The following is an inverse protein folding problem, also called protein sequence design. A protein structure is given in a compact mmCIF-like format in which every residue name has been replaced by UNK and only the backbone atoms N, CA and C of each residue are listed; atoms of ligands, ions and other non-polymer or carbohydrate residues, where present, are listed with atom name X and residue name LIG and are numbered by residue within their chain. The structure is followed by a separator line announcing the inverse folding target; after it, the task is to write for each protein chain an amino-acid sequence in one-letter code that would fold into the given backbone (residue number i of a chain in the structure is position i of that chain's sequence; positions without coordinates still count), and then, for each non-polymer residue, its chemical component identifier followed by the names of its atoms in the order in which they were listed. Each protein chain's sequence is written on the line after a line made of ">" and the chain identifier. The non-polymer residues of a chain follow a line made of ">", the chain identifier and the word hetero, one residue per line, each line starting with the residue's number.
data_IF_343940002472
#
_entry.id   IF_343940002472
#
_cell.length_a   1.000
_cell.length_b   1.000
_cell.length_c   1.000
_cell.angle_alpha   90.00
_cell.angle_beta   90.00
_cell.angle_gamma   90.00
#
_symmetry.space_group_name_H-M   'P 1'
#
loop_
_entity.id
_entity.type
_entity.pdbx_description
1 polymer ?
#
# COMPACT_ATOMS: atom_id res chain seq x y z
N UNK A 1 -5.02 -28.90 16.41
CA UNK A 1 -5.92 -28.64 15.38
C UNK A 1 -4.97 -27.44 14.77
N UNK A 2 -4.36 -27.96 14.00
CA UNK A 2 -3.46 -27.45 12.84
C UNK A 2 -4.41 -26.80 11.46
N UNK A 3 -5.19 -25.70 11.78
CA UNK A 3 -5.63 -25.53 10.44
C UNK A 3 -5.73 -23.91 9.96
N UNK A 4 -4.76 -22.84 10.04
CA UNK A 4 -4.80 -21.80 9.23
C UNK A 4 -4.23 -21.60 8.22
N UNK A 5 -4.07 -21.88 6.79
CA UNK A 5 -3.79 -21.73 5.74
C UNK A 5 -3.67 -20.14 5.61
N UNK A 6 -2.63 -19.50 5.47
CA UNK A 6 -2.16 -18.13 4.96
C UNK A 6 -1.61 -18.23 3.74
N UNK A 7 -2.59 -18.09 2.64
CA UNK A 7 -2.62 -17.92 1.49
C UNK A 7 -2.11 -16.62 0.46
N UNK A 8 -1.15 -16.77 -0.49
CA UNK A 8 -0.86 -15.98 -1.11
C UNK A 8 -0.96 -16.07 -3.10
N UNK A 9 -1.12 -15.11 -3.32
CA UNK A 9 -1.27 -15.00 -4.88
C UNK A 9 0.08 -14.30 -5.29
N UNK A 10 0.88 -14.27 -6.17
CA UNK A 10 1.52 -13.72 -7.35
C UNK A 10 1.30 -12.32 -8.19
N UNK A 11 2.56 -11.30 -8.23
CA UNK A 11 1.86 -9.83 -9.02
C UNK A 11 2.45 -10.09 -10.48
N UNK A 12 2.71 -8.95 -11.01
CA UNK A 12 2.85 -8.55 -12.22
C UNK A 12 3.92 -9.58 -12.64
N UNK A 13 4.75 -10.02 -12.67
CA UNK A 13 5.29 -11.22 -13.46
C UNK A 13 5.61 -12.78 -13.01
N UNK A 14 4.51 -12.95 -12.32
CA UNK A 14 4.79 -14.40 -11.22
C UNK A 14 2.94 -14.70 -10.60
N UNK A 15 2.21 -15.83 -11.51
CA UNK A 15 1.20 -15.82 -10.27
C UNK A 15 1.58 -17.51 -10.07
N UNK A 16 1.39 -17.55 -8.65
CA UNK A 16 0.99 -18.59 -7.64
C UNK A 16 0.67 -18.43 -6.91
N UNK A 17 0.13 -19.55 -6.24
CA UNK A 17 -0.84 -19.79 -5.13
C UNK A 17 0.36 -20.47 -3.75
N UNK A 18 0.17 -19.83 -2.59
CA UNK A 18 1.21 -20.59 -1.54
C UNK A 18 0.19 -20.32 -0.54
N UNK A 19 0.58 -21.75 0.01
CA UNK A 19 -0.15 -21.82 1.52
C UNK A 19 1.36 -21.63 2.51
N UNK A 20 0.86 -21.50 3.93
CA UNK A 20 1.68 -21.99 5.04
C UNK A 20 0.62 -22.53 5.90
N UNK A 21 1.17 -23.72 6.36
CA UNK A 21 0.35 -24.48 7.79
C UNK A 21 1.01 -23.78 9.10
N UNK A 22 0.36 -23.76 10.17
CA UNK A 22 0.42 -23.46 11.84
C UNK A 22 0.87 -24.68 12.28
N UNK A 23 2.37 -24.54 12.14
CA UNK A 23 3.01 -25.67 13.54
C UNK A 23 2.47 -25.96 14.69
N UNK A 24 2.32 -24.93 15.33
CA UNK A 24 2.01 -24.81 16.88
C UNK A 24 1.05 -23.58 17.31
N UNK A 25 0.70 -23.26 18.48
CA UNK A 25 -0.36 -22.03 18.73
C UNK A 25 0.04 -22.39 20.35
N UNK A 26 0.72 -21.95 21.06
CA UNK A 26 0.99 -21.67 22.67
C UNK A 26 0.27 -20.50 23.20
N UNK A 27 -0.81 -20.96 23.91
CA UNK A 27 -1.92 -19.64 24.64
C UNK A 27 -0.34 -19.47 25.73
N UNK A 28 -0.37 -18.21 26.08
CA UNK A 28 0.74 -17.73 27.11
C UNK A 28 -0.03 -18.11 28.14
N UNK A 29 0.66 -19.23 29.46
CA UNK A 29 -0.09 -19.61 30.76
C UNK A 29 -0.61 -17.91 31.48
N UNK A 30 -1.61 -17.91 32.23
CA UNK A 30 -1.88 -16.85 32.97
C UNK A 30 -1.47 -17.67 34.18
N UNK A 31 0.03 -17.16 34.11
CA UNK A 31 0.78 -17.63 35.42
C UNK A 31 0.02 -16.93 36.76
N UNK A 32 -0.36 -18.02 37.62
CA UNK A 32 -0.17 -17.35 39.37
C UNK A 32 0.87 -16.84 39.59
N UNK A 33 0.34 -15.83 39.20
CA UNK A 33 1.30 -14.26 40.41
C UNK A 33 0.51 -14.00 41.49
N UNK A 34 1.68 -14.95 42.51
CA UNK A 34 0.80 -14.35 43.92
C UNK A 34 0.54 -12.84 44.37
N UNK A 35 -0.81 -12.77 44.88
CA UNK A 35 -1.20 -11.14 45.19
C UNK A 35 -0.38 -10.51 46.32
N UNK A 36 0.62 -10.04 45.39
CA UNK A 36 1.25 -8.58 45.72
C UNK A 36 0.15 -7.59 46.34
N UNK A 37 -0.53 -6.88 46.98
CA UNK A 37 -1.13 -5.93 47.20
C UNK A 37 -0.70 -4.46 47.37
N UNK A 38 -0.22 -4.03 46.06
CA UNK A 38 -0.04 -2.85 45.88
C UNK A 38 0.64 -2.33 44.58
N UNK A 39 -0.30 -2.06 43.94
CA UNK A 39 -0.36 -1.63 42.76
C UNK A 39 -1.86 -0.84 42.46
N UNK A 40 -1.64 0.72 42.07
CA UNK A 40 -2.85 1.36 41.54
C UNK A 40 -3.56 0.74 40.29
N UNK A 41 -4.78 1.12 40.13
CA UNK A 41 -5.41 0.19 39.10
C UNK A 41 -5.07 1.26 37.30
N UNK A 42 -4.42 0.88 36.16
CA UNK A 42 -4.05 0.56 35.50
C UNK A 42 -5.32 1.29 34.46
N UNK A 43 -4.73 2.06 33.44
CA UNK A 43 -5.83 2.60 32.74
C UNK A 43 -7.25 1.56 32.26
N UNK A 44 -8.37 1.69 31.83
CA UNK A 44 -9.67 0.67 31.39
C UNK A 44 -9.41 0.61 29.76
N UNK A 45 -8.28 0.57 29.17
CA UNK A 45 -8.40 0.91 27.80
C UNK A 45 -7.80 -0.47 27.45
N UNK A 46 -6.88 -1.45 28.34
CA UNK A 46 -6.25 -2.54 27.70
C UNK A 46 -7.11 -3.14 27.13
N UNK A 47 -7.36 -3.88 25.80
CA UNK A 47 -8.14 -4.78 25.33
C UNK A 47 -7.67 -6.01 25.95
N UNK A 48 -8.42 -6.94 26.54
CA UNK A 48 -8.09 -8.73 27.27
C UNK A 48 -7.18 -8.86 26.41
N UNK A 49 -7.16 -9.34 24.88
CA UNK A 49 -6.60 -9.82 24.05
C UNK A 49 -5.12 -9.78 24.09
N UNK A 50 -4.71 -8.58 23.94
CA UNK A 50 -3.58 -8.24 24.19
C UNK A 50 -2.85 -9.00 25.60
N UNK A 51 -3.48 -9.34 26.38
CA UNK A 51 -2.80 -9.71 27.96
C UNK A 51 -2.05 -10.98 27.56
N UNK A 52 -2.35 -11.87 27.11
CA UNK A 52 -1.67 -13.29 26.85
C UNK A 52 -1.03 -12.85 25.28
N UNK A 53 0.13 -13.13 25.32
CA UNK A 53 1.17 -13.48 24.08
C UNK A 53 0.86 -15.12 23.45
N UNK A 54 -0.15 -15.02 22.13
CA UNK A 54 -0.24 -15.86 21.26
C UNK A 54 1.17 -16.19 20.26
N UNK A 55 1.95 -17.39 21.02
CA UNK A 55 2.96 -17.62 20.06
C UNK A 55 2.33 -18.52 19.04
N UNK A 56 2.32 -18.03 18.01
CA UNK A 56 2.02 -19.06 16.72
C UNK A 56 3.49 -19.22 15.81
N UNK A 57 3.71 -21.01 15.73
CA UNK A 57 4.79 -21.43 15.18
C UNK A 57 3.97 -21.43 13.62
N UNK A 58 5.03 -20.69 12.42
CA UNK A 58 4.97 -21.33 11.33
C UNK A 58 5.65 -22.47 11.13
N UNK A 59 5.23 -23.65 10.13
CA UNK A 59 6.08 -24.52 9.70
C UNK A 59 6.72 -24.08 8.60
N UNK A 60 6.43 -24.39 7.37
CA UNK A 60 6.86 -23.94 6.02
C UNK A 60 5.67 -23.16 4.77
N UNK A 61 6.33 -22.53 3.55
CA UNK A 61 5.60 -22.33 2.56
C UNK A 61 5.75 -23.40 1.81
N UNK A 62 4.67 -23.65 1.21
CA UNK A 62 4.71 -24.28 0.36
C UNK A 62 3.99 -23.81 -1.20
N UNK A 63 4.23 -24.30 -1.95
CA UNK A 63 3.64 -23.74 -3.56
C UNK A 63 2.21 -25.34 -3.74
N UNK A 64 1.37 -24.55 -4.37
CA UNK A 64 0.29 -25.23 -4.66
C UNK A 64 0.28 -25.78 -6.03
N UNK A 65 0.53 -26.99 -6.55
CA UNK A 65 0.45 -27.48 -7.80
C UNK A 65 -0.82 -27.73 -8.23
N UNK A 66 -1.49 -26.57 -8.45
CA UNK A 66 -3.02 -26.79 -9.38
C UNK A 66 -2.93 -27.89 -10.72
N UNK A 67 -4.00 -28.71 -11.06
CA UNK A 67 -4.87 -29.48 -12.18
C UNK A 67 -5.38 -28.16 -12.85
N UNK A 68 -4.64 -28.04 -14.70
CA UNK A 68 -5.41 -26.74 -15.23
C UNK A 68 -4.73 -25.82 -15.57
N UNK A 69 -5.15 -24.57 -16.60
CA UNK A 69 -4.23 -23.96 -16.69
C UNK A 69 -4.89 -22.25 -16.00
N UNK A 70 -3.62 -22.28 -14.57
CA UNK A 70 -4.00 -21.26 -14.23
C UNK A 70 -4.24 -19.76 -14.42
N UNK A 71 -4.51 -18.58 -14.00
CA UNK A 71 -4.96 -17.39 -14.42
C UNK A 71 -3.06 -17.03 -14.66
N UNK A 72 -2.75 -16.20 -15.72
CA UNK A 72 -1.77 -15.79 -16.15
C UNK A 72 -1.09 -14.74 -15.02
N UNK A 73 0.35 -13.93 -14.70
CA UNK A 73 0.35 -13.53 -14.05
C UNK A 73 0.08 -11.27 -14.31
N UNK A 74 -0.64 -11.62 -12.89
CA UNK A 74 -1.35 -9.83 -12.53
C UNK A 74 -0.92 -9.42 -12.17
N UNK A 75 -1.33 -7.96 -10.89
CA UNK A 75 -1.43 -7.19 -10.37
C UNK A 75 -2.49 -6.74 -9.83
N UNK A 76 -2.98 -6.16 -9.01
CA UNK A 76 -4.09 -5.30 -8.71
C UNK A 76 -5.73 -6.34 -8.57
N UNK A 77 -5.40 -7.63 -8.69
CA UNK A 77 -6.52 -8.59 -8.57
C UNK A 77 -6.77 -8.59 -6.89
N UNK A 78 -7.94 -9.53 -6.69
CA UNK A 78 -8.49 -9.65 -5.33
C UNK A 78 -8.64 -11.08 -5.74
N UNK A 79 -8.81 -11.34 -3.91
CA UNK A 79 -9.12 -12.96 -3.78
C UNK A 79 -10.54 -12.89 -2.81
N UNK A 80 -11.16 -14.03 -2.61
CA UNK A 80 -11.81 -14.48 -1.35
C UNK A 80 -11.94 -15.64 -1.54
N UNK A 81 -12.56 -16.17 -0.02
CA UNK A 81 -12.39 -17.62 0.40
C UNK A 81 -14.16 -17.71 0.04
N UNK A 82 -14.72 -19.02 -0.69
CA UNK A 82 -15.95 -19.05 -0.63
C UNK A 82 -15.92 -20.99 0.08
N UNK A 83 -17.17 -21.54 0.43
CA UNK A 83 -17.37 -22.60 0.97
C UNK A 83 -16.95 -23.32 0.57
N UNK A 84 -16.15 -24.46 1.35
CA UNK A 84 -15.56 -25.80 1.02
C UNK A 84 -16.00 -26.33 -0.56
N UNK A 85 -15.16 -26.91 -1.46
CA UNK A 85 -15.71 -27.38 -2.70
C UNK A 85 -15.23 -28.89 -1.82
N UNK A 86 -15.88 -29.73 -2.65
CA UNK A 86 -15.62 -30.90 -2.67
C UNK A 86 -14.59 -31.70 -3.65
N UNK A 87 -13.23 -32.11 -3.68
CA UNK A 87 -12.63 -32.78 -4.65
C UNK A 87 -11.72 -33.67 -4.27
N UNK A 88 -11.52 -34.72 -5.58
CA UNK A 88 -10.89 -35.72 -5.32
C UNK A 88 -9.68 -35.58 -4.43
N UNK A 89 -9.49 -36.69 -3.69
CA UNK A 89 -8.46 -36.83 -3.00
C UNK A 89 -6.86 -36.43 -3.34
N UNK A 90 -6.82 -37.80 -4.68
CA UNK A 90 -5.69 -37.84 -5.99
C UNK A 90 -5.39 -36.22 -6.24
N UNK A 91 -5.91 -34.84 -6.04
CA UNK A 91 -5.43 -33.78 -6.88
C UNK A 91 -4.62 -33.00 -5.36
N UNK A 92 -4.72 -33.22 -4.26
CA UNK A 92 -4.41 -33.18 -3.37
C UNK A 92 -3.13 -33.36 -2.66
N UNK A 93 -2.43 -34.84 -2.69
CA UNK A 93 -1.46 -35.66 -2.65
C UNK A 93 -0.45 -36.33 -3.82
N UNK A 94 0.64 -36.15 -3.44
CA UNK A 94 1.44 -36.98 -4.44
C UNK A 94 2.28 -38.19 -3.72
N UNK A 95 1.58 -38.78 -2.43
CA UNK A 95 2.64 -39.82 -1.70
C UNK A 95 1.48 -41.21 -1.15
N UNK A 96 1.86 -41.99 -1.33
CA UNK A 96 1.20 -43.71 -1.60
C UNK A 96 0.96 -44.28 -0.12
N UNK A 97 -0.09 -42.78 0.74
CA UNK A 97 -1.13 -43.39 1.83
C UNK A 97 -2.46 -43.74 1.56
N UNK A 98 -2.37 -45.09 1.58
CA UNK A 98 -3.88 -45.79 1.38
C UNK A 98 -4.86 -45.15 2.49
N UNK A 99 -5.54 -44.20 2.09
CA UNK A 99 -6.57 -43.37 2.03
C UNK A 99 -7.92 -43.50 1.87
N UNK A 100 -8.76 -44.27 2.49
CA UNK A 100 -10.19 -44.64 2.28
C UNK A 100 -11.18 -43.72 1.55
N UNK A 101 -11.12 -42.89 1.82
CA UNK A 101 -11.94 -41.42 1.92
C UNK A 101 -11.61 -40.92 0.13
N UNK A 102 -12.21 -41.35 -1.31
CA UNK A 102 -12.15 -40.54 -2.52
C UNK A 102 -11.92 -39.30 -2.38
N UNK A 103 -13.03 -38.43 -1.78
CA UNK A 103 -13.41 -37.16 -2.02
C UNK A 103 -12.66 -35.93 -0.57
N UNK A 104 -12.35 -35.03 -0.87
CA UNK A 104 -12.16 -34.44 0.21
C UNK A 104 -12.54 -32.78 -0.07
N UNK A 105 -13.08 -32.21 1.39
CA UNK A 105 -13.87 -30.78 1.31
C UNK A 105 -12.14 -29.84 1.31
N UNK A 106 -12.03 -29.33 0.07
CA UNK A 106 -11.16 -28.43 0.02
C UNK A 106 -11.23 -26.89 -0.21
N UNK A 107 -10.83 -25.89 0.71
CA UNK A 107 -10.91 -24.36 0.87
C UNK A 107 -10.94 -24.27 -1.05
N UNK A 108 -12.15 -23.56 -0.95
CA UNK A 108 -12.46 -22.81 -2.63
C UNK A 108 -12.12 -21.10 -2.50
N UNK A 109 -11.27 -21.03 -3.56
CA UNK A 109 -10.88 -19.38 -3.71
C UNK A 109 -10.89 -18.99 -4.95
N UNK A 110 -11.72 -17.95 -4.62
CA UNK A 110 -11.81 -17.14 -6.18
C UNK A 110 -11.27 -15.79 -6.15
N UNK A 111 -10.56 -15.91 -7.38
CA UNK A 111 -9.79 -14.51 -7.59
C UNK A 111 -10.35 -14.27 -8.62
N UNK A 112 -10.60 -12.23 -8.45
CA UNK A 112 -11.21 -11.72 -9.05
C UNK A 112 -10.31 -10.60 -10.18
N UNK A 113 -10.37 -10.24 -11.44
CA UNK A 113 -10.24 -9.29 -12.36
C UNK A 113 -8.21 -9.51 -12.18
N UNK A 114 -7.62 -8.13 -11.63
CA UNK A 114 -6.07 -8.03 -12.37
C UNK A 114 -6.11 -7.38 -13.69
N UNK A 115 -4.49 -6.67 -13.62
CA UNK A 115 -4.04 -6.31 -14.81
C UNK A 115 -3.77 -7.51 -15.18
N UNK A 116 -3.98 -7.99 -16.75
CA UNK A 116 -3.50 -8.36 -17.63
C UNK A 116 -4.57 -9.27 -18.61
N UNK A 117 -5.36 -10.15 -17.84
CA UNK A 117 -6.46 -10.63 -18.65
C UNK A 117 -7.94 -9.96 -18.42
N UNK A 118 -8.64 -9.87 -19.48
CA UNK A 118 -10.20 -9.78 -19.40
C UNK A 118 -10.84 -10.13 -18.47
N UNK A 119 -10.49 -11.45 -18.06
CA UNK A 119 -11.16 -12.43 -17.33
C UNK A 119 -12.04 -11.42 -15.85
N UNK A 120 -12.45 -11.73 -15.63
CA UNK A 120 -13.16 -10.74 -14.88
C UNK A 120 -13.24 -12.04 -13.43
N UNK A 121 -12.98 -12.97 -12.90
CA UNK A 121 -12.61 -13.89 -12.28
C UNK A 121 -12.65 -15.25 -12.41
N UNK A 122 -11.98 -16.30 -11.32
CA UNK A 122 -11.42 -17.45 -11.84
C UNK A 122 -11.45 -18.01 -10.68
N UNK A 123 -11.97 -19.14 -10.48
CA UNK A 123 -12.03 -20.38 -9.50
C UNK A 123 -10.91 -20.92 -8.94
N UNK A 124 -10.47 -21.63 -7.94
CA UNK A 124 -9.44 -22.42 -7.16
C UNK A 124 -9.85 -23.35 -6.45
N UNK A 125 -10.21 -24.69 -6.50
CA UNK A 125 -9.86 -25.79 -5.67
C UNK A 125 -8.90 -26.98 -5.69
N UNK A 126 -7.65 -26.92 -5.95
CA UNK A 126 -7.07 -27.60 -6.68
C UNK A 126 -7.05 -27.72 -7.88
N UNK A 127 -8.05 -27.44 -8.90
CA UNK A 127 -8.38 -27.11 -10.00
C UNK A 127 -8.87 -25.26 -10.46
N UNK A 128 -8.06 -25.19 -11.70
CA UNK A 128 -8.49 -23.87 -12.00
C UNK A 128 -9.72 -24.04 -12.80
N UNK A 129 -10.66 -23.52 -12.92
CA UNK A 129 -11.73 -23.26 -13.20
C UNK A 129 -12.51 -22.03 -13.58
N UNK A 130 -12.83 -21.35 -14.54
CA UNK A 130 -13.24 -20.21 -15.16
C UNK A 130 -14.89 -20.41 -15.68
N UNK A 131 -15.54 -19.62 -14.45
CA UNK A 131 -17.13 -20.09 -14.35
C UNK A 131 -17.54 -18.69 -14.95
N UNK A 132 -17.78 -19.11 -16.34
CA UNK A 132 -18.71 -17.98 -17.19
C UNK A 132 -20.27 -17.69 -17.28
N UNK A 133 -21.01 -16.68 -17.51
CA UNK A 133 -22.22 -17.19 -16.78
C UNK A 133 -22.67 -15.13 -17.65
N UNK A 134 -23.69 -15.36 -18.00
CA UNK A 134 -24.56 -14.01 -19.30
C UNK A 134 -23.87 -13.06 -18.41
N UNK A 135 -24.27 -12.54 -17.44
CA UNK A 135 -24.20 -11.75 -16.77
C UNK A 135 -22.88 -11.36 -15.83
N UNK A 136 -21.72 -12.08 -15.88
CA UNK A 136 -20.64 -11.90 -15.77
C UNK A 136 -20.10 -10.67 -16.24
N UNK A 137 -19.55 -9.44 -14.93
CA UNK A 137 -19.05 -8.64 -14.77
C UNK A 137 -17.64 -8.23 -15.86
N UNK A 138 -17.45 -7.10 -16.28
CA UNK A 138 -16.26 -6.88 -16.97
C UNK A 138 -14.80 -6.92 -16.21
N UNK A 139 -13.75 -7.30 -17.28
CA UNK A 139 -12.68 -7.75 -16.49
C UNK A 139 -12.10 -6.15 -16.13
N UNK A 140 -11.66 -6.59 -14.50
CA UNK A 140 -11.28 -5.01 -13.98
C UNK A 140 -10.03 -5.21 -12.47
N UNK A 141 -9.62 -4.48 -13.12
CA UNK A 141 -8.32 -4.33 -11.53
C UNK A 141 -8.70 -3.02 -10.76
N UNK A 142 -8.04 -3.05 -9.32
CA UNK A 142 -7.79 -2.04 -8.45
C UNK A 142 -9.39 -2.08 -8.43
N UNK A 143 -9.73 -3.01 -8.42
CA UNK A 143 -11.53 -3.23 -7.62
C UNK A 143 -11.41 -3.69 -6.02
N UNK A 144 -11.88 -3.70 -5.44
CA UNK A 144 -12.52 -4.22 -3.77
C UNK A 144 -13.31 -5.51 -4.09
N UNK A 145 -13.09 -6.28 -3.51
CA UNK A 145 -14.11 -7.77 -3.26
C UNK A 145 -14.17 -7.87 -1.32
N UNK A 146 -15.82 -8.36 -1.41
CA UNK A 146 -16.11 -8.52 -0.03
C UNK A 146 -17.01 -9.43 -0.46
N UNK A 147 -16.50 -10.29 1.09
CA UNK A 147 -17.65 -11.98 1.21
C UNK A 147 -18.27 -11.10 2.04
N UNK A 148 -19.77 -11.04 2.15
CA UNK A 148 -20.86 -10.35 2.62
C UNK A 148 -21.26 -11.76 4.03
N UNK A 149 -21.41 -13.32 2.93
CA UNK A 149 -21.63 -13.95 3.53
C UNK A 149 -21.02 -15.41 3.20
N UNK A 150 -21.21 -16.47 3.43
CA UNK A 150 -20.70 -17.87 3.10
C UNK A 150 -21.29 -18.28 1.38
N UNK A 151 -22.46 -17.20 1.26
CA UNK A 151 -22.68 -17.18 -0.10
C UNK A 151 -23.05 -16.17 -0.63
N UNK A 152 -22.30 -15.23 -0.42
CA UNK A 152 -22.75 -13.82 -1.21
C UNK A 152 -21.39 -13.09 -1.20
N UNK A 153 -20.80 -12.15 -2.10
CA UNK A 153 -19.61 -11.80 -2.46
C UNK A 153 -20.25 -10.51 -3.28
N UNK A 154 -19.26 -9.53 -2.84
CA UNK A 154 -19.87 -8.27 -3.69
C UNK A 154 -18.26 -7.52 -3.92
N UNK A 155 -18.46 -7.30 -5.51
CA UNK A 155 -17.29 -6.55 -6.02
C UNK A 155 -17.63 -5.16 -6.03
N UNK A 156 -16.69 -4.30 -5.69
CA UNK A 156 -17.12 -2.77 -6.40
C UNK A 156 -16.07 -2.18 -7.03
N UNK A 157 -16.50 -1.50 -7.86
CA UNK A 157 -15.83 -0.20 -8.90
C UNK A 157 -14.25 -0.96 -9.45
N UNK A 158 -13.71 -0.10 -9.53
CA UNK A 158 -12.25 -0.84 -9.81
C UNK A 158 -11.67 0.37 -11.11
N UNK A 159 -10.92 0.01 -12.32
CA UNK A 159 -10.69 -0.06 -13.44
C UNK A 159 -11.11 -0.71 -14.55
N UNK A 160 -11.57 -0.85 -15.37
CA UNK A 160 -12.03 -1.55 -16.96
C UNK A 160 -10.13 -1.73 -16.94
N UNK A 161 -10.13 -2.97 -17.85
CA UNK A 161 -8.40 -3.03 -18.60
C UNK A 161 -9.02 -2.49 -19.91
N UNK A 162 -9.91 -2.54 -20.84
CA UNK A 162 -10.01 -2.35 -21.88
C UNK A 162 -10.04 -1.08 -22.31
N UNK A 163 -10.98 -0.22 -21.89
CA UNK A 163 -11.63 1.31 -21.56
C UNK A 163 -10.71 2.11 -20.87
N UNK A 164 -9.83 1.56 -19.95
CA UNK A 164 -8.93 2.53 -19.01
C UNK A 164 -10.30 3.49 -17.95
N UNK A 165 -10.95 3.26 -18.13
CA UNK A 165 -12.22 3.73 -16.92
C UNK A 165 -12.50 3.30 -15.98
N UNK A 166 -12.48 4.29 -14.79
CA UNK A 166 -12.76 4.41 -13.36
C UNK A 166 -14.15 3.50 -13.27
N UNK A 167 -14.53 2.73 -12.60
CA UNK A 167 -15.78 2.19 -12.34
C UNK A 167 -16.38 2.07 -11.29
N UNK A 168 -17.97 2.77 -10.94
CA UNK A 168 -18.66 2.84 -9.45
C UNK A 168 -19.77 1.55 -9.59
N UNK A 169 -19.80 0.55 -10.43
CA UNK A 169 -20.85 -0.24 -10.36
C UNK A 169 -20.38 -1.12 -9.39
N UNK A 170 -21.53 -1.96 -8.72
CA UNK A 170 -21.51 -3.18 -7.60
C UNK A 170 -22.00 -4.38 -8.43
N UNK A 171 -20.92 -4.97 -8.56
CA UNK A 171 -21.30 -6.59 -9.14
C UNK A 171 -21.60 -7.61 -7.61
N UNK A 172 -22.99 -8.49 -7.57
CA UNK A 172 -23.46 -9.34 -6.60
C UNK A 172 -22.96 -10.86 -7.26
N UNK A 173 -21.88 -11.12 -6.74
CA UNK A 173 -21.88 -12.92 -6.72
C UNK A 173 -22.57 -13.43 -5.91
N UNK A 174 -24.25 -13.86 -5.86
CA UNK A 174 -24.14 -15.69 -5.36
C UNK A 174 -24.00 -16.32 -5.62
N UNK A 175 -23.77 -17.67 -4.83
CA UNK A 175 -23.66 -18.63 -4.40
C UNK A 175 -24.39 -19.30 -3.99
N UNK A 176 -24.79 -20.35 -4.74
CA UNK A 176 -25.92 -21.29 -4.47
C UNK A 176 -25.46 -23.15 -4.35
N UNK A 177 -25.63 -23.61 -3.12
CA UNK A 177 -25.29 -25.25 -3.06
C UNK A 177 -26.43 -26.33 -2.98
N UNK A 178 -26.63 -26.16 -3.40
CA UNK A 178 -27.50 -27.69 -3.50
C UNK A 178 -26.94 -29.25 -3.39
N UNK A 179 -27.81 -29.27 -1.72
CA UNK A 179 -26.97 -31.29 -1.86
C UNK A 179 -27.86 -32.56 -2.66
N UNK A 180 -27.24 -33.16 -4.00
CA UNK A 180 -27.86 -34.29 -4.15
C UNK A 180 -28.36 -35.49 -3.09
N UNK A 181 -29.29 -36.28 -3.54
CA UNK A 181 -29.39 -37.92 -2.87
C UNK A 181 -28.39 -38.72 -2.13
N UNK A 182 -27.21 -38.21 -2.56
CA UNK A 182 -25.91 -38.91 -2.00
C UNK A 182 -25.02 -38.19 -1.51
N UNK A 183 -25.92 -36.77 -0.72
CA UNK A 183 -24.90 -36.23 0.08
C UNK A 183 -23.96 -35.04 -0.50
N UNK A 184 -23.59 -35.33 -1.81
CA UNK A 184 -22.71 -34.28 -2.68
C UNK A 184 -23.39 -32.74 -2.92
N UNK A 185 -22.45 -32.07 -3.04
CA UNK A 185 -22.78 -30.50 -2.61
C UNK A 185 -22.34 -29.94 -4.49
N UNK A 186 -23.71 -29.88 -5.48
CA UNK A 186 -22.92 -28.92 -6.26
C UNK A 186 -23.78 -27.75 -6.07
N UNK A 187 -22.33 -26.86 -6.87
CA UNK A 187 -22.58 -25.01 -6.48
C UNK A 187 -22.87 -24.42 -7.77
N UNK A 188 -23.30 -23.43 -7.77
CA UNK A 188 -23.92 -23.10 -8.85
C UNK A 188 -24.14 -21.67 -8.51
N UNK A 189 -23.68 -20.64 -9.73
CA UNK A 189 -23.16 -19.20 -9.14
C UNK A 189 -24.32 -18.09 -10.15
N UNK A 190 -24.68 -16.83 -9.84
CA UNK A 190 -25.52 -16.18 -10.16
C UNK A 190 -24.61 -14.98 -10.31
N UNK A 191 -25.03 -13.86 -10.85
CA UNK A 191 -24.12 -12.31 -10.73
C UNK A 191 -25.42 -11.31 -11.45
N UNK A 192 -25.45 -10.52 -10.11
CA UNK A 192 -26.42 -9.63 -10.98
C UNK A 192 -25.67 -7.76 -10.20
N UNK A 193 -26.29 -7.04 -10.98
CA UNK A 193 -26.27 -5.61 -11.43
C UNK A 193 -27.16 -4.91 -9.96
N UNK A 194 -26.98 -4.83 -8.70
CA UNK A 194 -27.78 -4.28 -7.65
C UNK A 194 -27.88 -2.51 -8.18
N UNK A 195 -29.28 -2.40 -8.28
CA UNK A 195 -29.21 -0.72 -8.41
C UNK A 195 -28.94 -0.14 -7.27
N UNK A 196 -28.43 1.10 -7.31
CA UNK A 196 -27.59 1.82 -5.90
C UNK A 196 -28.46 3.16 -5.52
N UNK A 197 -28.76 3.44 -4.48
CA UNK A 197 -29.53 5.16 -4.16
C UNK A 197 -28.95 5.48 -3.49
N UNK A 198 -29.37 6.50 -3.30
CA UNK A 198 -28.96 7.39 -2.37
C UNK A 198 -27.18 8.48 -2.79
N UNK A 199 -26.28 8.81 -1.25
CA UNK A 199 -25.50 9.86 -1.75
C UNK A 199 -24.34 8.73 -2.63
N UNK A 200 -24.34 9.10 -3.82
CA UNK A 200 -23.50 7.91 -4.65
C UNK A 200 -22.14 8.41 -4.83
N UNK A 201 -21.13 8.00 -4.26
CA UNK A 201 -19.86 8.85 -4.77
C UNK A 201 -19.72 8.73 -6.05
N UNK A 202 -18.64 9.79 -6.70
CA UNK A 202 -17.85 9.95 -8.25
C UNK A 202 -17.61 8.49 -8.66
N UNK A 203 -17.44 7.75 -9.62
CA UNK A 203 -16.43 6.46 -10.41
C UNK A 203 -14.75 7.36 -9.90
N UNK A 204 -14.36 6.03 -10.03
CA UNK A 204 -13.02 6.24 -9.00
C UNK A 204 -11.56 5.37 -9.35
N UNK A 205 -10.53 5.11 -9.02
CA UNK A 205 -9.73 4.16 -9.15
C UNK A 205 -9.00 4.42 -7.95
N UNK A 206 -8.80 3.33 -7.47
CA UNK A 206 -7.73 3.42 -6.40
C UNK A 206 -8.25 3.59 -4.94
N UNK A 207 -9.72 3.53 -4.73
CA UNK A 207 -10.20 3.54 -3.69
C UNK A 207 -9.28 2.33 -2.58
N UNK A 208 -10.22 2.45 -1.82
CA UNK A 208 -10.44 1.15 -0.66
C UNK A 208 -11.49 1.40 -0.22
N UNK A 209 -12.34 0.08 0.01
CA UNK A 209 -13.23 0.06 1.12
C UNK A 209 -13.33 -1.38 2.13
N UNK A 210 -14.02 -1.04 2.93
CA UNK A 210 -13.94 -2.08 4.25
C UNK A 210 -15.55 -2.27 5.20
N UNK A 211 -15.60 -3.36 5.07
CA UNK A 211 -16.93 -4.01 5.58
C UNK A 211 -17.00 -3.87 7.22
N UNK A 212 -18.11 -2.94 7.68
CA UNK A 212 -18.31 -2.92 8.81
C UNK A 212 -20.14 -3.61 9.20
N UNK A 213 -19.80 -5.27 9.34
CA UNK A 213 -21.41 -5.34 9.27
C UNK A 213 -21.71 -5.56 8.28
N UNK A 214 -23.20 -4.91 8.09
CA UNK A 214 -24.01 -5.12 6.81
C UNK A 214 -23.41 -3.54 5.71
N UNK A 215 -22.44 -2.94 6.59
CA UNK A 215 -22.13 -1.47 5.58
C UNK A 215 -20.88 -1.86 4.81
N UNK A 216 -20.84 -1.36 4.09
CA UNK A 216 -19.43 -1.09 3.36
C UNK A 216 -18.85 0.18 2.60
N UNK A 217 -17.55 0.79 3.79
CA UNK A 217 -17.16 1.71 4.23
C UNK A 217 -16.27 2.37 2.94
N UNK A 218 -16.37 3.56 2.16
CA UNK A 218 -15.66 3.68 0.77
C UNK A 218 -14.41 4.94 1.80
N UNK A 219 -13.60 4.96 0.92
CA UNK A 219 -12.15 5.85 1.67
C UNK A 219 -11.42 6.17 0.23
N UNK A 220 -11.04 7.18 0.41
CA UNK A 220 -9.86 7.68 -0.99
C UNK A 220 -10.76 7.46 -1.96
N UNK A 221 -9.37 7.60 -3.19
CA UNK A 221 -9.54 6.98 -4.72
C UNK A 221 -9.23 8.54 -5.28
N UNK A 222 -9.17 8.42 -6.48
CA UNK A 222 -9.27 9.44 -7.75
C UNK A 222 -10.07 9.61 -8.45
N UNK A 223 -11.10 10.84 -8.47
CA UNK A 223 -12.18 11.11 -9.43
C UNK A 223 -11.14 10.78 -11.09
N UNK A 224 -12.08 9.96 -11.94
CA UNK A 224 -11.58 9.84 -12.81
C UNK A 224 -11.96 10.85 -13.83
N UNK A 225 -13.08 11.99 -13.76
CA UNK A 225 -13.49 12.68 -14.60
C UNK A 225 -12.76 14.21 -14.27
N UNK A 226 -12.39 14.31 -13.01
CA UNK A 226 -11.69 15.76 -12.89
C UNK A 226 -10.00 15.43 -12.20
N UNK A 227 -9.71 14.08 -12.06
CA UNK A 227 -8.19 13.85 -11.84
C UNK A 227 -8.21 13.95 -9.96
N UNK A 228 -9.13 14.63 -9.28
CA UNK A 228 -9.16 14.91 -8.48
C UNK A 228 -8.76 13.49 -7.29
N UNK A 229 -8.02 13.59 -6.21
CA UNK A 229 -7.96 12.67 -5.16
C UNK A 229 -9.03 13.31 -3.93
N UNK A 230 -9.50 12.28 -3.47
CA UNK A 230 -10.96 11.73 -2.96
C UNK A 230 -10.33 11.76 -1.58
N UNK A 231 -10.85 12.48 0.08
CA UNK A 231 -10.53 11.53 1.01
C UNK A 231 -12.20 11.81 1.89
N UNK A 232 -13.29 11.87 1.22
CA UNK A 232 -14.68 11.80 1.75
C UNK A 232 -14.49 9.96 2.26
N UNK A 233 -15.99 9.83 3.59
CA UNK A 233 -16.11 8.62 3.90
C UNK A 233 -17.31 8.65 2.82
N UNK A 234 -17.59 7.48 2.50
CA UNK A 234 -19.11 7.05 2.19
C UNK A 234 -19.63 5.71 2.86
N UNK A 235 -20.59 5.43 2.73
CA UNK A 235 -21.09 4.08 3.49
C UNK A 235 -22.35 3.65 2.57
N UNK A 236 -21.89 2.45 1.90
CA UNK A 236 -23.18 1.99 1.26
C UNK A 236 -23.69 0.77 2.71
N UNK A 237 -25.11 0.93 2.97
CA UNK A 237 -25.56 -0.52 3.62
C UNK A 237 -26.11 -0.85 2.76
N UNK A 238 -25.26 -2.24 2.60
CA UNK A 238 -25.70 -3.28 1.44
C UNK A 238 -27.13 -3.67 1.50
N UNK A 239 -27.61 -4.15 2.65
CA UNK A 239 -28.79 -4.96 2.55
C UNK A 239 -30.09 -4.23 1.95
N UNK A 240 -30.16 -2.52 1.91
CA UNK A 240 -30.38 -1.67 1.25
C UNK A 240 -30.25 -0.75 0.51
N UNK A 241 -29.11 -1.49 -0.44
CA UNK A 241 -28.42 -0.88 -1.39
C UNK A 241 -28.54 1.11 -1.69
N UNK A 242 -27.87 1.28 -0.14
CA UNK A 242 -28.31 3.07 -0.33
C UNK A 242 -27.05 3.37 0.58
N UNK A 243 -26.42 4.71 -0.79
CA UNK A 243 -24.88 4.97 -0.21
C UNK A 243 -25.41 6.63 0.56
N UNK A 244 -24.75 6.23 2.05
CA UNK A 244 -24.92 8.17 3.09
C UNK A 244 -23.01 8.46 2.25
N UNK A 245 -23.04 9.57 2.63
CA UNK A 245 -22.10 10.75 3.23
C UNK A 245 -21.64 10.70 4.89
N UNK A 246 -20.37 10.60 5.03
CA UNK A 246 -20.22 10.18 6.69
C UNK A 246 -19.22 11.57 6.42
N UNK A 247 -19.64 12.53 7.46
CA UNK A 247 -18.17 13.32 8.25
C UNK A 247 -17.93 13.55 9.19
N UNK A 248 -16.88 12.22 9.08
CA UNK A 248 -15.51 12.19 10.48
C UNK A 248 -14.98 13.61 11.12
N UNK A 249 -15.18 13.70 12.32
CA UNK A 249 -14.74 14.70 13.17
C UNK A 249 -13.30 15.03 13.59
N UNK A 250 -12.17 15.86 13.38
CA UNK A 250 -10.97 15.75 13.71
C UNK A 250 -9.91 15.69 12.49
N UNK A 251 -8.80 15.53 12.04
CA UNK A 251 -8.17 15.81 11.21
C UNK A 251 -8.31 14.63 10.04
N UNK A 252 -9.15 14.65 9.46
CA UNK A 252 -9.14 13.55 8.30
C UNK A 252 -7.61 13.42 7.44
N UNK A 253 -7.39 12.26 6.79
CA UNK A 253 -5.97 11.46 6.17
C UNK A 253 -6.36 12.24 5.38
N UNK A 254 -5.13 12.79 4.29
CA UNK A 254 -5.65 13.79 3.00
C UNK A 254 -5.64 12.81 1.43
N UNK A 255 -6.56 13.40 1.04
CA UNK A 255 -6.76 13.01 -0.26
C UNK A 255 -6.02 12.18 -0.91
N UNK A 256 -5.92 11.04 -1.31
CA UNK A 256 -4.93 9.98 -1.81
C UNK A 256 -5.96 8.38 -2.61
N UNK A 257 -4.73 7.91 -3.69
CA UNK A 257 -5.09 6.55 -3.94
C UNK A 257 -3.96 6.02 -3.72
N UNK A 258 -4.82 4.54 -4.35
CA UNK A 258 -3.97 3.53 -4.34
C UNK A 258 -2.74 3.08 -3.21
N UNK A 259 -3.27 3.69 -1.31
CA UNK A 259 -3.02 3.32 -0.27
C UNK A 259 -3.11 2.02 0.27
N UNK A 260 -2.81 1.80 1.29
CA UNK A 260 -3.65 0.03 2.03
C UNK A 260 -4.30 0.68 3.57
N UNK A 261 -5.13 0.26 4.09
CA UNK A 261 -5.79 -0.26 4.94
C UNK A 261 -5.91 -1.37 5.64
N UNK A 262 -6.17 -1.59 6.81
CA UNK A 262 -6.70 -2.63 7.79
C UNK A 262 -7.13 -2.40 9.16
N UNK A 263 -8.21 -2.76 9.78
CA UNK A 263 -8.79 -3.17 10.97
C UNK A 263 -7.36 -3.68 11.66
N UNK A 264 -7.35 -2.95 12.73
CA UNK A 264 -6.94 -3.65 14.15
C UNK A 264 -7.42 -3.05 15.21
N UNK A 265 -8.61 -4.18 16.10
CA UNK A 265 -9.44 -4.47 16.54
C UNK A 265 -10.55 -3.53 15.80
N UNK A 266 -11.06 -2.23 16.78
CA UNK A 266 -11.93 -1.44 16.02
C UNK A 266 -11.59 -0.25 15.50
N UNK A 267 -10.33 -0.16 15.47
CA UNK A 267 -9.46 0.95 14.49
C UNK A 267 -9.24 0.59 12.75
N UNK A 268 -9.59 1.64 12.38
CA UNK A 268 -9.10 1.41 10.69
C UNK A 268 -7.82 1.90 10.87
N UNK A 269 -6.96 1.74 10.61
CA UNK A 269 -5.60 2.03 9.79
C UNK A 269 -5.48 2.41 8.19
N UNK A 270 -4.98 3.37 7.96
CA UNK A 270 -4.63 3.47 6.67
C UNK A 270 -3.46 4.43 6.29
N UNK A 271 -2.46 3.11 5.78
CA UNK A 271 -1.10 3.97 5.34
C UNK A 271 -0.40 3.27 4.13
N UNK A 272 0.40 4.66 3.66
CA UNK A 272 1.19 4.65 2.04
C UNK A 272 0.24 5.21 0.89
N UNK A 273 0.21 4.87 -0.09
CA UNK A 273 -0.91 5.59 -1.44
C UNK A 273 0.24 6.75 -2.06
N UNK A 274 -0.72 7.02 -2.84
CA UNK A 274 -0.42 7.99 -4.05
C UNK A 274 -0.81 9.73 -3.24
N UNK A 275 -0.16 10.90 -3.37
CA UNK A 275 -0.91 12.27 -3.18
C UNK A 275 -0.42 12.86 -4.28
N UNK A 276 -1.01 14.42 -4.35
CA UNK A 276 -0.79 15.08 -5.35
C UNK A 276 0.49 16.07 -4.70
N UNK A 277 1.23 16.63 -5.61
CA UNK A 277 2.58 17.23 -5.07
C UNK A 277 2.07 18.49 -4.37
N UNK A 278 0.78 18.89 -4.75
CA UNK A 278 0.46 20.34 -4.05
C UNK A 278 0.08 19.85 -2.49
N UNK A 279 -0.41 18.99 -2.48
CA UNK A 279 -1.02 18.23 -1.06
C UNK A 279 0.72 17.60 -0.43
N UNK A 280 1.59 16.87 -0.89
CA UNK A 280 2.81 17.05 -0.09
C UNK A 280 3.69 17.94 0.23
N UNK A 281 3.69 19.04 -0.95
CA UNK A 281 3.99 20.40 -0.86
C UNK A 281 3.47 20.87 0.17
N UNK A 282 1.98 20.96 0.35
CA UNK A 282 1.43 21.81 1.59
C UNK A 282 1.64 21.11 3.19
N UNK A 283 1.52 19.68 2.97
CA UNK A 283 1.43 19.03 4.25
C UNK A 283 3.29 18.67 4.68
N UNK A 284 4.19 18.72 3.69
CA UNK A 284 5.57 18.35 4.05
C UNK A 284 6.24 19.45 3.87
N UNK A 285 5.96 20.52 3.20
CA UNK A 285 6.98 21.69 3.36
C UNK A 285 7.58 22.05 5.25
N UNK A 286 6.93 21.88 5.97
CA UNK A 286 7.87 21.80 7.46
C UNK A 286 8.48 21.11 7.85
N UNK A 287 9.06 20.08 6.96
CA UNK A 287 9.77 18.73 7.43
C UNK A 287 10.92 18.96 7.23
N UNK A 288 11.65 19.08 8.48
CA UNK A 288 12.84 19.99 8.69
C UNK A 288 14.07 19.15 8.01
N UNK A 289 13.84 17.48 7.43
CA UNK A 289 14.90 16.79 6.50
C UNK A 289 14.51 16.84 5.25
N UNK A 290 13.24 17.77 5.14
CA UNK A 290 13.05 17.78 3.47
C UNK A 290 13.60 19.16 3.22
N UNK A 291 13.39 20.01 3.80
CA UNK A 291 13.57 21.26 3.72
C UNK A 291 14.95 21.77 3.55
N UNK A 292 15.78 20.55 4.31
CA UNK A 292 17.63 20.66 4.40
C UNK A 292 18.03 19.84 3.24
N UNK A 293 17.33 19.06 2.54
CA UNK A 293 17.79 18.45 1.30
C UNK A 293 17.23 19.43 0.57
N UNK A 294 16.03 19.97 0.38
CA UNK A 294 15.88 20.74 -0.97
C UNK A 294 16.78 21.77 -0.86
N UNK A 295 17.41 22.85 0.55
CA UNK A 295 18.15 23.82 0.40
C UNK A 295 19.65 23.56 0.10
N UNK A 296 20.24 22.10 0.32
CA UNK A 296 21.26 21.73 -0.25
C UNK A 296 20.86 21.82 -1.91
N UNK A 297 20.32 21.57 -2.61
CA UNK A 297 19.84 21.00 -4.32
C UNK A 297 19.86 22.75 -5.13
N UNK A 298 19.10 24.08 -3.72
CA UNK A 298 18.83 25.18 -4.33
C UNK A 298 20.08 25.72 -5.22
N UNK A 299 19.96 26.33 -6.33
CA UNK A 299 20.64 27.21 -7.22
C UNK A 299 21.04 28.12 -6.68
N UNK A 300 22.54 28.88 -6.77
CA UNK A 300 22.47 30.48 -6.59
C UNK A 300 23.26 30.96 -7.68
N UNK A 301 22.55 31.99 -8.15
CA UNK A 301 23.50 33.19 -9.00
C UNK A 301 24.77 33.69 -8.46
N UNK A 302 25.97 33.03 -8.78
CA UNK A 302 26.89 34.38 -8.36
C UNK A 302 26.96 35.39 -8.82
N UNK A 303 27.65 36.31 -7.67
CA UNK A 303 27.65 37.33 -8.31
C UNK A 303 29.06 37.71 -9.16
N UNK A 304 29.27 38.57 -10.03
CA UNK A 304 29.86 39.04 -10.89
C UNK A 304 31.23 38.74 -10.53
N UNK A 305 31.93 39.21 -9.54
CA UNK A 305 33.36 39.33 -8.75
C UNK A 305 33.48 37.17 -8.90
N UNK A 306 32.78 36.78 -8.10
CA UNK A 306 32.78 35.09 -7.79
C UNK A 306 32.79 34.53 -8.80
N UNK A 307 31.94 35.02 -10.10
CA UNK A 307 31.75 34.37 -11.40
C UNK A 307 33.14 34.39 -11.76
N UNK A 308 33.49 35.65 -12.10
CA UNK A 308 34.79 35.40 -12.73
C UNK A 308 35.49 35.01 -12.39
N UNK A 309 36.01 34.92 -10.83
CA UNK A 309 37.25 33.89 -10.31
C UNK A 309 36.82 32.52 -10.17
N UNK A 310 35.61 32.11 -10.55
CA UNK A 310 35.38 30.66 -10.34
C UNK A 310 34.42 29.93 -11.79
N UNK A 311 34.88 31.13 -12.92
CA UNK A 311 34.66 30.24 -14.36
C UNK A 311 32.99 30.12 -13.84
N UNK A 312 32.04 30.35 -13.07
CA UNK A 312 30.79 29.15 -13.30
C UNK A 312 29.75 30.72 -13.11
N UNK A 313 28.53 30.34 -13.64
CA UNK A 313 27.42 31.52 -13.16
C UNK A 313 26.58 31.37 -12.26
N UNK A 314 26.28 30.08 -11.88
CA UNK A 314 25.26 29.33 -11.13
C UNK A 314 25.72 27.82 -10.07
N UNK A 315 25.83 28.04 -8.92
CA UNK A 315 26.21 27.11 -8.45
C UNK A 315 24.87 26.56 -6.84
N UNK A 316 25.56 25.26 -6.41
CA UNK A 316 24.83 24.77 -5.23
C UNK A 316 25.81 25.54 -4.25
N UNK A 317 24.97 26.09 -3.51
CA UNK A 317 25.91 25.94 -1.96
C UNK A 317 27.24 25.21 -1.87
N UNK A 318 27.03 24.03 -1.41
CA UNK A 318 28.16 23.22 -1.49
C UNK A 318 29.41 22.93 -2.64
N UNK A 319 28.16 23.48 -3.82
CA UNK A 319 29.81 23.30 -5.04
C UNK A 319 30.10 24.69 -4.92
N UNK A 320 29.71 25.70 -4.47
CA UNK A 320 30.44 27.08 -4.77
C UNK A 320 31.50 26.58 -3.12
N UNK A 321 31.74 26.46 -2.68
CA UNK A 321 32.76 25.87 -1.70
C UNK A 321 33.71 24.62 -1.70
N UNK A 322 33.08 24.08 -2.60
CA UNK A 322 33.94 22.76 -3.53
C UNK A 322 34.88 23.89 -3.92
N UNK A 323 34.19 24.51 -5.16
CA UNK A 323 35.13 25.39 -6.17
C UNK A 323 35.77 26.07 -5.72
N UNK A 324 35.53 27.01 -4.58
CA UNK A 324 36.47 27.82 -3.54
C UNK A 324 37.50 27.23 -3.16
N UNK A 325 37.75 26.28 -2.68
CA UNK A 325 38.96 24.88 -2.16
C UNK A 325 39.53 24.79 -3.15
N UNK A 326 38.97 24.42 -4.38
CA UNK A 326 39.77 24.13 -5.45
C UNK A 326 40.47 25.09 -5.99
N UNK A 327 39.88 26.65 -6.01
CA UNK A 327 40.59 27.64 -6.23
C UNK A 327 42.08 27.52 -5.14
N UNK A 328 41.76 27.84 -4.74
CA UNK A 328 43.11 28.28 -3.14
C UNK A 328 43.77 27.00 -3.20
N UNK A 329 43.28 25.75 -3.31
CA UNK A 329 44.67 24.77 -3.59
C UNK A 329 45.49 25.03 -4.97
N UNK A 330 44.62 25.26 -6.62
CA UNK A 330 45.56 25.30 -7.54
C UNK A 330 46.49 26.68 -7.45
N UNK A 331 45.89 27.57 -6.62
CA UNK A 331 46.99 28.40 -6.10
C UNK A 331 47.93 28.90 -5.27
N UNK A 332 47.89 27.46 -4.50
CA UNK A 332 48.69 27.59 -3.33
C UNK A 332 48.64 28.64 -2.39
N UNK A 333 47.14 29.16 -1.98
CA UNK A 333 47.29 29.96 -1.28
C UNK A 333 47.06 29.74 0.73
N UNK A 334 47.46 28.35 0.98
CA UNK A 334 47.11 27.84 2.14
C UNK A 334 48.37 28.37 2.92
N UNK A 335 48.39 29.15 4.01
CA UNK A 335 49.66 29.20 4.66
C UNK A 335 50.64 27.62 5.34
N UNK A 336 51.97 28.02 4.62
CA UNK A 336 52.59 26.92 4.99
C UNK A 336 53.01 26.18 6.21
N UNK A 337 52.90 26.95 7.64
CA UNK A 337 52.75 27.07 8.71
C UNK A 337 51.73 26.75 9.70
N UNK A 338 50.44 27.44 9.08
CA UNK A 338 49.05 27.05 9.51
C UNK A 338 47.99 26.90 8.20
N UNK A 339 47.87 25.72 8.14
CA UNK A 339 46.95 25.11 6.73
C UNK A 339 45.39 25.49 7.04
N UNK A 340 45.28 26.14 7.92
CA UNK A 340 43.81 26.87 8.19
C UNK A 340 43.65 28.47 8.13
N UNK A 341 44.68 29.21 7.34
CA UNK A 341 44.81 29.97 7.10
C UNK A 341 45.08 30.00 5.66
N UNK A 342 44.42 31.07 5.21
CA UNK A 342 44.43 31.86 3.74
C UNK A 342 44.98 32.81 3.57
N UNK A 343 46.09 33.42 2.40
CA UNK A 343 46.66 34.06 2.06
C UNK A 343 46.08 34.38 0.61
N UNK A 344 44.83 35.81 0.54
CA UNK A 344 43.88 35.61 -0.78
C UNK A 344 44.96 36.68 -1.71
N UNK A 345 45.40 35.83 -2.43
CA UNK A 345 46.33 36.90 -4.45
C UNK A 345 45.18 38.07 -4.39
N UNK A 346 45.22 39.02 -5.43
CA UNK A 346 44.35 39.74 -5.96
C UNK A 346 43.70 39.55 -6.57
N UNK A 347 43.32 38.78 -7.17
CA UNK A 347 41.84 38.06 -7.66
C UNK A 347 40.89 37.69 -6.87
N UNK A 348 41.06 37.31 -5.47
CA UNK A 348 39.95 36.68 -4.33
C UNK A 348 40.22 38.16 -3.15
N UNK A 349 41.51 38.70 -3.10
CA UNK A 349 40.85 40.20 -2.54
C UNK A 349 40.16 41.09 -3.31
N UNK A 350 40.13 41.02 -4.88
CA UNK A 350 38.93 42.09 -4.76
C UNK A 350 37.56 41.10 -4.98
N UNK A 351 37.69 40.20 -5.00
CA UNK A 351 36.20 39.30 -4.57
C UNK A 351 35.94 39.60 -2.68
N UNK A 352 36.59 39.72 -2.16
CA UNK A 352 36.00 38.84 -0.60
C UNK A 352 36.85 40.69 0.22
N UNK A 353 37.77 40.86 -0.67
CA UNK A 353 37.92 42.44 0.11
C UNK A 353 38.48 42.56 1.61
N UNK A 354 39.34 41.03 2.28
CA UNK A 354 39.88 41.05 3.11
C UNK A 354 41.27 40.23 3.27
N UNK A 355 42.35 40.70 3.95
CA UNK A 355 44.19 40.43 3.93
C UNK A 355 44.14 39.01 4.10
N UNK A 356 43.27 38.31 5.15
CA UNK A 356 43.77 36.79 5.53
C UNK A 356 42.11 36.38 5.27
N UNK A 357 41.61 35.12 5.38
CA UNK A 357 40.75 34.19 5.54
C UNK A 357 40.75 33.12 6.27
N UNK A 358 40.31 32.96 7.42
CA UNK A 358 40.32 31.91 8.03
C UNK A 358 39.46 30.83 7.50
N UNK A 359 39.29 29.18 8.07
CA UNK A 359 38.60 28.24 7.29
C UNK A 359 37.48 28.44 7.72
N UNK A 360 37.00 29.02 9.32
CA UNK A 360 36.11 29.00 9.76
C UNK A 360 35.60 30.08 9.01
N UNK A 361 35.61 31.30 8.57
CA UNK A 361 34.97 32.25 7.92
C UNK A 361 34.70 31.86 6.08
N UNK A 362 35.52 31.15 5.47
CA UNK A 362 35.03 30.67 4.00
C UNK A 362 33.55 30.56 3.83
N UNK A 363 32.85 30.19 4.61
CA UNK A 363 31.44 29.79 4.75
C UNK A 363 30.81 30.88 4.28
N UNK A 364 30.80 31.92 5.45
CA UNK A 364 30.31 33.37 5.71
C UNK A 364 30.69 34.38 4.31
N UNK A 365 32.02 34.14 3.82
CA UNK A 365 32.06 35.15 2.89
C UNK A 365 31.61 34.58 1.28
N UNK A 366 31.48 33.14 1.22
CA UNK A 366 31.38 32.49 -0.19
C UNK A 366 29.49 33.04 -0.19
N UNK A 367 28.72 32.76 0.85
CA UNK A 367 27.61 32.82 1.10
C UNK A 367 27.40 34.37 0.69
N UNK A 368 27.69 35.22 1.10
CA UNK A 368 27.31 36.69 0.87
C UNK A 368 26.83 37.01 -1.15
N UNK A 369 27.97 36.29 -1.95
CA UNK A 369 28.21 36.06 -3.03
C UNK A 369 27.22 35.17 -3.72
N UNK A 370 26.28 34.94 -3.04
CA UNK A 370 25.07 33.96 -3.67
C UNK A 370 23.50 34.62 -3.25
N UNK A 371 23.14 35.11 -4.28
CA UNK A 371 21.64 35.27 -4.40
C UNK A 371 21.45 34.24 -5.03
N UNK A 372 20.10 34.16 -4.04
CA UNK A 372 18.68 33.66 -4.97
C UNK A 372 18.42 33.55 -6.13
N UNK A 373 18.55 32.30 -7.38
CA UNK A 373 18.14 33.07 -8.66
C UNK A 373 16.35 32.84 -8.74
N UNK A 374 15.78 34.30 -9.01
CA UNK A 374 14.74 34.22 -8.59
C UNK A 374 13.65 33.12 -9.65
N UNK A 375 12.77 32.86 -9.36
CA UNK A 375 11.71 31.95 -10.55
C UNK A 375 11.65 32.24 -11.51
#
# INVERSE_FOLDING_TARGET
>A
MSATFLLRSGGHYWFSVLQATISDVTLGEVGKKSVDADTKPKRPDSLPFLQSPQQITMDKWEKIRAVGKGPCPRRNHSMTCMPNALCARELLVKSNAEEEEEFVNVRRIIFFGGQSEGIPFEAFDYRWSTPCTPSTPTGRSLHDVYRVSESEVIVYGGRQIRQSNGLLDVHKLQVTGEVDDLGDTQYSIEWSEPKLFGSLPCARRGHSTNTIGPNLLLFGGQDESTGQLKNEIRVLNIPRQRWKRFDVPGDAPCPRRGFKNQFFGTTLVISSGFLLDSVIRSKFSKDPKRQKLMATKQLYRLSPALSNMLGKSELTRPAAIKEFWAYVKKHELQDPKDGRMIHPNAEMMNVFKVEEIKFTQVMGLVSKHLEKADE
#
